data_IF_935769092157
#
_entry.id   IF_935769092157
#
_cell.length_a   1.000
_cell.length_b   1.000
_cell.length_c   1.000
_cell.angle_alpha   90.00
_cell.angle_beta   90.00
_cell.angle_gamma   90.00
#
_symmetry.space_group_name_H-M   'P 1'
#
loop_
_entity.id
_entity.type
_entity.pdbx_description
1 polymer ?
#
# COMPACT_ATOMS: atom_id res chain seq x y z
N UNK A 1 6.30 -10.86 -17.72
CA UNK A 1 6.02 -9.75 -16.32
C UNK A 1 5.50 -8.62 -16.66
N UNK A 2 4.64 -8.10 -16.16
CA UNK A 2 4.05 -6.82 -16.02
C UNK A 2 4.90 -5.76 -15.72
N UNK A 3 4.79 -4.34 -16.26
CA UNK A 3 5.69 -3.61 -16.21
C UNK A 3 4.96 -2.55 -14.94
N UNK A 4 6.03 -1.80 -14.28
CA UNK A 4 4.87 -0.86 -13.30
C UNK A 4 4.04 -0.21 -13.75
N UNK A 5 3.91 0.54 -14.72
CA UNK A 5 2.61 1.40 -15.03
C UNK A 5 1.70 -0.10 -15.04
N UNK A 6 1.53 -0.90 -15.47
CA UNK A 6 0.58 -1.68 -15.76
C UNK A 6 0.35 -2.63 -14.07
N UNK A 7 0.72 -2.50 -13.42
CA UNK A 7 0.77 -2.63 -12.10
C UNK A 7 -0.77 -2.43 -11.62
N UNK A 8 -1.27 -2.87 -10.97
CA UNK A 8 -2.69 -3.01 -10.16
C UNK A 8 -2.26 -2.36 -8.65
N UNK A 9 -2.25 -1.13 -8.46
CA UNK A 9 -1.64 -0.46 -6.77
C UNK A 9 -2.80 -0.37 -6.05
N UNK A 10 -2.75 -0.77 -4.85
CA UNK A 10 -3.50 -0.10 -3.63
C UNK A 10 -2.98 -0.07 -2.31
N UNK A 11 -3.27 1.08 -1.63
CA UNK A 11 -3.02 1.37 -0.22
C UNK A 11 -3.81 1.01 0.95
N UNK A 12 -3.57 0.42 1.41
CA UNK A 12 -3.70 0.38 3.01
C UNK A 12 -3.48 1.03 3.82
N UNK A 13 -4.29 2.28 3.91
CA UNK A 13 -3.87 3.38 4.85
C UNK A 13 -4.13 4.98 4.21
N UNK A 14 -4.78 5.92 4.51
CA UNK A 14 -4.85 7.14 4.17
C UNK A 14 -4.29 8.41 4.76
N UNK A 15 -3.46 8.19 5.36
CA UNK A 15 -2.90 9.07 6.08
C UNK A 15 -1.81 9.96 5.37
N UNK A 16 -1.28 10.64 5.47
CA UNK A 16 -0.16 11.63 4.82
C UNK A 16 0.84 11.19 3.84
N UNK A 17 1.16 10.02 4.63
CA UNK A 17 2.51 9.15 3.68
C UNK A 17 1.88 8.35 2.61
N UNK A 18 0.52 7.64 3.17
CA UNK A 18 -0.10 7.45 2.18
C UNK A 18 -1.11 8.04 0.60
N UNK A 19 -0.99 9.19 1.10
CA UNK A 19 -2.00 10.13 0.54
C UNK A 19 -0.88 10.96 -0.53
N UNK A 20 0.10 11.08 -0.01
CA UNK A 20 0.96 11.76 -0.89
C UNK A 20 2.43 10.64 -1.85
N UNK A 21 2.22 9.42 -1.49
CA UNK A 21 2.59 8.70 -2.36
C UNK A 21 1.59 8.00 -3.57
N UNK A 22 0.56 8.35 -3.31
CA UNK A 22 -0.66 7.64 -4.29
C UNK A 22 -0.84 8.73 -5.21
N UNK A 23 -0.98 10.14 -4.59
CA UNK A 23 -0.94 10.95 -5.65
C UNK A 23 0.07 11.33 -6.73
N UNK A 24 1.15 11.28 -5.93
CA UNK A 24 2.44 11.25 -6.66
C UNK A 24 2.41 10.37 -7.64
N UNK A 25 2.11 8.38 -7.44
CA UNK A 25 1.81 7.43 -8.46
C UNK A 25 0.96 7.93 -9.26
N UNK A 26 -0.24 8.37 -8.96
CA UNK A 26 -1.14 8.51 -10.46
C UNK A 26 -0.68 10.13 -11.10
N UNK A 27 -0.10 10.54 -10.75
CA UNK A 27 0.33 11.63 -11.47
C UNK A 27 1.41 10.95 -12.42
N UNK A 28 1.93 10.11 -12.24
CA UNK A 28 3.00 9.52 -13.14
C UNK A 28 2.07 8.09 -14.30
N UNK A 29 1.01 8.17 -14.24
CA UNK A 29 0.26 7.51 -15.08
C UNK A 29 0.20 5.76 -14.57
N UNK A 30 0.84 5.91 -13.00
CA UNK A 30 0.66 4.60 -12.17
C UNK A 30 -0.82 4.27 -12.11
N UNK A 31 -1.43 3.20 -12.17
CA UNK A 31 -2.84 2.83 -11.66
C UNK A 31 -3.08 2.62 -10.25
N UNK A 32 -3.03 3.75 -9.17
CA UNK A 32 -3.80 3.41 -8.13
C UNK A 32 -4.76 3.13 -7.88
N UNK A 33 -5.53 2.05 -8.26
CA UNK A 33 -7.21 1.71 -8.10
C UNK A 33 -7.76 1.39 -7.03
N UNK A 34 -7.09 1.26 -5.72
CA UNK A 34 -7.50 0.56 -4.65
C UNK A 34 -7.02 1.52 -3.47
N UNK A 35 -8.01 1.90 -2.78
CA UNK A 35 -8.17 2.65 -0.91
C UNK A 35 -8.47 1.30 -0.33
N UNK A 36 -8.23 1.73 0.79
CA UNK A 36 -8.59 1.06 2.24
C UNK A 36 -8.34 1.64 3.53
N UNK A 37 -8.81 2.30 4.47
CA UNK A 37 -8.44 2.75 5.71
C UNK A 37 -9.43 2.37 6.64
N UNK A 38 -8.91 2.58 8.20
CA UNK A 38 -9.71 2.15 9.24
C UNK A 38 -10.90 3.47 9.22
N UNK A 39 -10.56 4.48 8.51
CA UNK A 39 -11.59 5.71 8.88
C UNK A 39 -11.88 6.10 6.93
N UNK A 40 -13.57 5.37 6.98
CA UNK A 40 -14.12 5.42 5.64
C UNK A 40 -14.06 6.84 4.74
N UNK A 41 -14.16 8.14 5.67
CA UNK A 41 -14.12 9.54 5.25
C UNK A 41 -12.56 9.80 4.85
N UNK A 42 -11.50 8.87 5.16
CA UNK A 42 -9.97 9.76 4.69
C UNK A 42 -10.07 8.57 3.73
N UNK A 43 -9.96 7.60 3.33
CA UNK A 43 -10.11 5.91 1.96
C UNK A 43 -10.67 7.43 1.03
N UNK A 44 -11.90 7.74 1.02
CA UNK A 44 -13.23 8.18 0.36
C UNK A 44 -12.63 9.71 -0.57
N UNK A 45 -11.79 10.44 0.67
CA UNK A 45 -11.00 11.38 -0.12
C UNK A 45 -9.65 11.46 -0.36
N UNK A 46 -9.36 10.68 -0.29
CA UNK A 46 -7.98 9.61 -1.28
C UNK A 46 -8.64 9.40 -2.78
N UNK A 47 -9.42 8.46 -2.70
CA UNK A 47 -10.21 8.03 -3.74
C UNK A 47 -10.36 9.20 -4.47
N UNK A 48 -11.36 10.18 -3.93
CA UNK A 48 -11.62 11.21 -5.14
C UNK A 48 -10.69 12.14 -5.60
N UNK A 49 -9.45 12.07 -4.91
CA UNK A 49 -8.38 12.74 -5.50
C UNK A 49 -7.47 11.99 -6.37
N UNK A 50 -8.02 10.68 -6.89
CA UNK A 50 -6.99 9.80 -7.89
C UNK A 50 -7.63 9.80 -9.20
N UNK A 51 -7.00 9.33 -9.99
CA UNK A 51 -7.86 9.39 -11.81
C UNK A 51 -8.88 8.08 -11.41
N UNK A 52 -8.67 6.96 -11.10
CA UNK A 52 -9.84 5.81 -10.95
C UNK A 52 -9.27 4.85 -10.10
N UNK A 53 -9.48 5.43 -8.82
CA UNK A 53 -9.60 5.13 -7.77
C UNK A 53 -11.08 4.91 -6.97
N UNK A 54 -10.99 3.33 -6.31
CA UNK A 54 -12.16 2.99 -5.83
C UNK A 54 -11.91 2.64 -4.31
N UNK A 55 -12.98 3.14 -3.28
CA UNK A 55 -12.47 2.23 -1.87
C UNK A 55 -12.73 0.88 -2.10
N UNK A 56 -12.25 0.26 -1.42
CA UNK A 56 -12.29 -1.32 -0.97
C UNK A 56 -13.41 -1.60 0.10
N UNK A 57 -13.59 -2.62 0.10
CA UNK A 57 -14.48 -2.99 1.37
C UNK A 57 -13.84 -3.30 2.53
N UNK A 58 -12.46 -4.32 2.27
CA UNK A 58 -11.79 -4.73 3.39
C UNK A 58 -10.51 -4.92 3.19
N UNK A 59 -9.86 -5.49 3.62
CA UNK A 59 -8.25 -5.17 3.38
C UNK A 59 -8.11 -6.71 2.35
N UNK A 60 -8.93 -7.82 2.97
CA UNK A 60 -8.24 -8.62 1.42
C UNK A 60 -8.73 -8.44 0.54
N UNK A 61 -10.38 -7.64 -0.13
CA UNK A 61 -10.51 -7.48 -0.81
C UNK A 61 -9.44 -6.60 -1.95
N UNK A 62 -8.83 -5.66 -1.25
CA UNK A 62 -7.81 -4.62 -1.71
C UNK A 62 -7.11 -5.58 -2.28
N UNK A 63 -6.64 -6.35 -1.66
CA UNK A 63 -5.38 -7.45 -1.61
C UNK A 63 -5.63 -8.04 -2.67
N UNK A 64 -6.72 -8.55 -2.72
CA UNK A 64 -7.13 -10.05 -4.05
C UNK A 64 -6.97 -8.84 -5.47
N UNK A 65 -7.31 -7.51 -5.15
CA UNK A 65 -7.41 -6.86 -6.44
C UNK A 65 -6.13 -6.00 -6.83
N UNK A 66 -5.00 -6.04 -6.28
CA UNK A 66 -3.71 -4.94 -6.50
C UNK A 66 -3.09 -6.41 -6.68
N UNK A 67 -1.69 -6.12 -7.64
CA UNK A 67 -0.17 -6.79 -7.80
C UNK A 67 0.60 -5.92 -6.87
N UNK A 68 0.30 -4.97 -6.24
CA UNK A 68 1.30 -3.98 -5.34
C UNK A 68 0.50 -3.14 -4.33
N UNK A 69 0.83 -3.88 -3.01
CA UNK A 69 -0.18 -3.06 -2.01
C UNK A 69 0.92 -2.18 -1.09
N UNK A 70 0.99 -1.17 -0.78
CA UNK A 70 1.52 -0.28 0.06
C UNK A 70 0.74 -0.03 1.13
N UNK A 71 1.56 -0.91 2.33
CA UNK A 71 0.84 -0.95 4.10
C UNK A 71 1.57 0.59 4.52
N UNK A 72 0.51 1.70 4.75
CA UNK A 72 1.02 2.78 4.85
C UNK A 72 0.21 3.24 6.56
N UNK A 73 -0.24 2.37 7.14
CA UNK A 73 -1.06 2.57 8.81
C UNK A 73 0.15 3.10 9.63
N UNK A 74 -0.12 3.56 10.59
CA UNK A 74 0.53 3.44 11.84
C UNK A 74 1.49 2.61 11.90
N UNK A 75 2.38 2.75 12.51
CA UNK A 75 3.86 1.53 12.34
C UNK A 75 3.47 0.21 13.56
N UNK A 76 2.90 0.39 14.23
CA UNK A 76 2.02 -0.50 15.39
C UNK A 76 1.13 -1.58 14.57
N UNK A 77 0.48 -0.75 13.56
CA UNK A 77 -0.67 -1.50 12.63
C UNK A 77 -0.46 -2.62 11.64
N UNK A 78 1.17 -1.96 11.30
CA UNK A 78 1.56 -2.92 9.95
C UNK A 78 1.88 -4.27 9.94
N UNK A 79 1.89 -4.87 10.98
CA UNK A 79 2.50 -6.46 10.97
C UNK A 79 1.11 -7.36 11.22
N UNK A 80 0.31 -6.41 12.14
CA UNK A 80 -1.05 -6.79 12.25
C UNK A 80 -1.50 -7.16 11.40
N UNK A 81 -1.84 -5.99 10.73
CA UNK A 81 -2.83 -5.74 9.26
C UNK A 81 -2.11 -7.01 7.91
N UNK A 82 -0.76 -7.13 7.70
CA UNK A 82 0.09 -7.98 6.77
C UNK A 82 -0.44 -9.57 7.55
N UNK A 83 -0.34 -9.43 8.78
CA UNK A 83 -0.24 -11.36 9.47
C UNK A 83 -2.09 -11.66 9.07
N UNK A 84 -3.04 -10.67 9.02
CA UNK A 84 -4.65 -10.88 9.00
C UNK A 84 -4.72 -11.28 7.64
N UNK A 85 -4.26 -10.87 6.48
CA UNK A 85 -4.67 -11.00 5.02
C UNK A 85 -3.85 -12.48 4.16
N UNK A 86 -4.61 -12.86 3.60
CA UNK A 86 -4.17 -13.96 2.74
C UNK A 86 -3.52 -13.38 1.29
N UNK A 87 -2.32 -13.31 1.68
CA UNK A 87 -1.52 -12.81 0.08
C UNK A 87 -1.63 -13.65 -0.94
N UNK A 88 -1.04 -13.15 -2.10
CA UNK A 88 -0.73 -13.82 -3.56
C UNK A 88 0.59 -14.44 -3.58
N UNK A 89 1.00 -15.67 -3.89
CA UNK A 89 2.37 -15.56 -4.60
C UNK A 89 2.53 -14.76 -5.45
N UNK A 90 3.77 -14.21 -5.86
CA UNK A 90 4.27 -13.05 -6.48
C UNK A 90 3.88 -11.47 -6.21
N UNK A 91 2.85 -11.48 -5.57
CA UNK A 91 2.37 -10.10 -4.89
C UNK A 91 3.66 -9.23 -4.46
N UNK A 92 3.66 -8.17 -4.61
CA UNK A 92 4.37 -7.36 -3.91
C UNK A 92 3.30 -6.52 -2.69
N UNK A 93 4.39 -6.73 -1.56
CA UNK A 93 3.93 -5.39 -0.41
C UNK A 93 5.09 -4.94 0.19
N UNK A 94 4.86 -3.86 0.46
CA UNK A 94 5.81 -2.65 1.09
C UNK A 94 5.15 -1.83 1.89
N UNK A 95 5.71 -1.87 2.67
CA UNK A 95 5.74 -0.67 4.06
C UNK A 95 6.29 0.15 4.37
N UNK A 96 5.91 1.39 4.64
CA UNK A 96 6.53 3.07 4.55
C UNK A 96 7.08 3.39 5.60
N UNK A 97 7.27 2.83 7.20
CA UNK A 97 7.65 3.08 8.31
C UNK A 97 8.73 2.84 8.35
N UNK A 98 9.40 4.12 9.13
CA UNK A 98 11.09 4.57 9.35
C UNK A 98 11.40 3.67 10.53
N UNK A 99 10.58 2.88 11.45
CA UNK A 99 10.91 2.15 12.50
C UNK A 99 10.72 0.64 12.24
N UNK A 100 9.77 0.12 11.76
CA UNK A 100 9.56 -1.27 11.20
C UNK A 100 10.80 -1.62 10.27
N UNK A 101 10.87 -2.59 10.62
CA UNK A 101 12.00 -3.81 9.24
C UNK A 101 11.16 -4.36 8.46
N UNK A 102 11.65 -5.21 7.41
CA UNK A 102 11.00 -6.29 6.90
C UNK A 102 10.26 -7.34 7.54
N UNK A 103 10.73 -7.13 9.25
CA UNK A 103 10.12 -8.40 9.85
C UNK A 103 8.66 -8.59 9.73
N UNK A 104 8.22 -7.29 9.74
CA UNK A 104 6.20 -6.78 9.81
C UNK A 104 6.34 -7.43 8.56
N UNK A 105 6.70 -7.76 8.02
CA UNK A 105 6.14 -8.44 6.82
C UNK A 105 6.21 -9.54 6.16
N UNK A 106 6.63 -10.62 7.27
CA UNK A 106 6.92 -11.94 7.33
C UNK A 106 6.12 -13.15 6.88
N UNK A 107 4.38 -12.36 6.97
CA UNK A 107 3.11 -12.91 6.93
C UNK A 107 3.46 -13.04 5.44
N UNK A 108 3.36 -12.11 4.77
CA UNK A 108 3.38 -11.90 3.22
C UNK A 108 4.32 -12.76 2.70
N UNK A 109 5.07 -12.36 3.34
CA UNK A 109 6.81 -13.01 2.74
C UNK A 109 6.31 -14.85 2.60
N UNK A 110 5.67 -15.19 3.67
CA UNK A 110 5.36 -16.67 3.69
C UNK A 110 4.42 -17.46 2.41
N UNK A 111 3.80 -16.38 2.12
CA UNK A 111 2.83 -16.39 0.73
C UNK A 111 3.38 -16.67 -0.41
N UNK A 112 4.76 -16.17 -0.63
CA UNK A 112 5.39 -16.04 -1.44
C UNK A 112 5.48 -14.49 -2.26
N UNK A 113 5.04 -13.60 -1.77
CA UNK A 113 4.93 -12.47 -1.76
C UNK A 113 5.91 -11.58 -1.51
N UNK A 114 6.73 -10.87 -2.81
CA UNK A 114 7.53 -9.75 -2.80
C UNK A 114 7.54 -8.62 -1.61
N UNK A 115 8.69 -8.71 -0.72
CA UNK A 115 8.39 -7.69 0.34
C UNK A 115 9.56 -6.25 -0.03
N UNK A 116 8.95 -5.51 0.77
CA UNK A 116 10.03 -3.96 0.95
C UNK A 116 9.66 -3.24 1.62
N UNK A 117 10.72 -2.07 1.99
CA UNK A 117 10.22 -1.30 2.86
C UNK A 117 10.56 0.09 1.85
N UNK A 118 10.21 1.40 1.82
CA UNK A 118 10.29 2.52 1.27
C UNK A 118 9.85 3.75 2.62
N UNK A 119 10.91 4.66 2.60
CA UNK A 119 11.10 5.88 3.56
C UNK A 119 11.26 6.72 2.98
N UNK A 120 10.26 7.30 2.39
CA UNK A 120 9.66 8.50 1.65
C UNK A 120 10.40 9.72 2.49
N UNK A 121 9.95 10.11 3.91
CA UNK A 121 10.30 11.04 4.79
C UNK A 121 11.90 11.27 4.69
N UNK A 122 12.52 10.31 5.20
CA UNK A 122 14.19 10.30 4.99
C UNK A 122 14.75 10.26 3.96
N UNK A 123 14.16 10.05 2.95
CA UNK A 123 14.52 10.04 1.48
C UNK A 123 14.76 11.96 1.51
N UNK A 124 13.51 12.47 1.67
CA UNK A 124 13.66 14.32 1.75
C UNK A 124 14.26 14.69 2.50
N UNK A 125 14.68 13.88 3.64
CA UNK A 125 15.83 14.19 4.74
C UNK A 125 16.85 14.60 4.01
N UNK A 126 17.84 13.51 3.68
CA UNK A 126 18.51 13.35 3.30
C UNK A 126 19.25 14.21 2.05
N UNK A 127 18.54 15.00 1.22
CA UNK A 127 18.54 15.62 0.29
C UNK A 127 18.72 16.83 0.59
#
# INVERSE_FOLDING_TARGET
MKQLRDLSIGFIGAGVVGTTLAVAFDRQGMHVNYVYSRSLKSASNLADRLSNCKVADNYQDLSNSCDLVFVTTPDSSISIIASNVKWQNNQIVIHCSGVQSLEALTIPESYGALIGCFHPLQTFIEL
#
